data_IF_263421093738
#
_entry.id   IF_263421093738
#
_cell.length_a   1.000
_cell.length_b   1.000
_cell.length_c   1.000
_cell.angle_alpha   90.00
_cell.angle_beta   90.00
_cell.angle_gamma   90.00
#
_symmetry.space_group_name_H-M   'P 1'
#
loop_
_entity.id
_entity.type
_entity.pdbx_description
1 polymer ?
#
# COMPACT_ATOMS: atom_id res chain seq x y z
N UNK A 1 62.85 -18.52 4.55
CA UNK A 1 63.20 -19.16 5.40
C UNK A 1 63.44 -17.08 6.27
N UNK A 2 64.07 -16.01 5.36
CA UNK A 2 64.32 -14.62 6.10
C UNK A 2 63.22 -14.29 6.35
N UNK A 3 61.87 -14.31 5.97
CA UNK A 3 60.72 -13.83 6.64
C UNK A 3 60.07 -14.47 8.10
N UNK A 4 60.31 -15.37 8.15
CA UNK A 4 59.86 -15.93 9.47
C UNK A 4 61.24 -15.87 10.73
N UNK A 5 62.58 -15.79 10.14
CA UNK A 5 63.79 -14.64 11.05
C UNK A 5 63.30 -13.33 11.46
N UNK A 6 62.89 -12.54 10.56
CA UNK A 6 62.25 -11.03 10.86
C UNK A 6 60.88 -11.58 12.22
N UNK A 7 59.62 -12.22 11.68
CA UNK A 7 58.87 -12.47 12.30
C UNK A 7 59.05 -12.68 14.11
N UNK A 8 60.19 -13.63 14.12
CA UNK A 8 60.37 -13.70 15.49
C UNK A 8 61.12 -12.89 16.21
N UNK A 9 62.00 -12.27 15.29
CA UNK A 9 62.65 -11.28 15.66
C UNK A 9 62.28 -10.12 16.27
N UNK A 10 61.45 -9.57 15.34
CA UNK A 10 60.06 -8.43 16.00
C UNK A 10 58.89 -8.65 17.27
N UNK A 11 58.75 -9.96 17.13
CA UNK A 11 57.96 -10.24 18.33
C UNK A 11 58.64 -10.72 19.73
N UNK A 12 60.05 -10.99 19.96
CA UNK A 12 61.16 -11.15 21.05
C UNK A 12 61.22 -9.49 21.58
N UNK A 13 61.48 -8.86 20.10
CA UNK A 13 61.66 -7.26 20.63
C UNK A 13 60.67 -6.05 21.23
N UNK A 14 59.45 -6.70 21.31
CA UNK A 14 58.30 -6.34 21.42
C UNK A 14 57.88 -6.39 22.89
N UNK A 15 58.14 -7.69 22.89
CA UNK A 15 57.90 -8.37 24.61
C UNK A 15 58.89 -7.83 25.32
N UNK A 16 60.03 -7.28 25.27
CA UNK A 16 60.97 -7.34 25.94
C UNK A 16 60.67 -5.24 26.05
N UNK A 17 59.86 -4.91 25.17
CA UNK A 17 60.08 -3.24 25.48
C UNK A 17 58.56 -3.23 26.08
N UNK A 18 57.35 -4.11 25.87
CA UNK A 18 56.25 -4.52 26.53
C UNK A 18 56.43 -4.66 28.19
N UNK A 19 57.53 -5.50 28.08
CA UNK A 19 57.95 -6.02 29.83
C UNK A 19 58.40 -4.29 30.95
N UNK A 20 59.49 -3.79 29.76
CA UNK A 20 59.90 -2.47 30.50
C UNK A 20 58.86 -1.29 30.86
N UNK A 21 58.08 -1.30 29.91
CA UNK A 21 56.47 -0.49 29.89
C UNK A 21 56.07 -0.82 30.96
N UNK A 22 55.61 -1.86 31.33
CA UNK A 22 54.67 -2.38 32.10
C UNK A 22 55.52 -2.21 33.37
N UNK A 23 56.94 -2.33 33.54
CA UNK A 23 57.74 -2.61 35.23
C UNK A 23 57.82 -0.66 34.98
N UNK A 24 57.05 -0.04 34.52
CA UNK A 24 57.51 1.49 34.92
C UNK A 24 58.77 2.09 33.87
N UNK A 25 59.73 1.23 33.17
CA UNK A 25 61.20 2.37 33.18
C UNK A 25 60.78 2.67 31.79
N UNK A 26 61.13 4.03 31.54
CA UNK A 26 61.41 4.70 30.19
C UNK A 26 61.62 3.75 29.21
N UNK A 27 61.24 3.37 27.81
CA UNK A 27 62.06 2.36 26.73
C UNK A 27 62.62 3.56 26.44
N UNK A 28 64.15 3.57 26.11
CA UNK A 28 64.51 4.42 24.83
C UNK A 28 64.24 3.83 23.63
N UNK A 29 63.11 4.38 22.99
CA UNK A 29 62.23 4.22 21.21
C UNK A 29 63.28 4.80 20.75
N UNK A 30 64.67 4.95 20.51
CA UNK A 30 65.04 5.10 18.99
C UNK A 30 65.51 4.41 18.12
N UNK A 31 64.43 4.24 17.35
CA UNK A 31 64.50 3.40 15.89
C UNK A 31 63.28 2.42 16.20
N UNK A 32 61.97 2.95 16.92
CA UNK A 32 60.80 1.98 16.14
C UNK A 32 60.13 3.40 16.10
N UNK A 33 60.30 3.30 14.23
CA UNK A 33 58.73 3.49 13.72
C UNK A 33 58.01 3.15 13.61
N UNK A 34 57.11 3.03 14.28
CA UNK A 34 55.32 2.60 14.75
C UNK A 34 55.10 2.41 12.80
N UNK A 35 55.49 3.46 11.69
CA UNK A 35 56.02 3.59 10.48
C UNK A 35 56.54 2.16 9.80
N UNK A 36 56.95 1.53 10.33
CA UNK A 36 57.73 0.49 9.99
C UNK A 36 56.57 -1.01 10.19
N UNK A 37 56.03 -0.87 11.26
CA UNK A 37 54.98 -1.77 11.80
C UNK A 37 53.29 -1.86 11.20
N UNK A 38 53.03 -0.03 11.18
CA UNK A 38 52.02 0.01 10.51
C UNK A 38 52.41 0.57 9.08
N UNK A 39 53.03 0.01 7.98
CA UNK A 39 53.83 0.04 7.01
C UNK A 39 52.03 -0.21 5.93
N UNK A 40 51.77 1.05 5.61
CA UNK A 40 50.55 0.87 4.74
C UNK A 40 50.77 -0.52 3.50
N UNK A 41 51.30 -1.17 3.79
CA UNK A 41 51.78 -1.93 3.02
C UNK A 41 51.09 -3.59 3.50
N UNK A 42 51.34 -3.76 5.00
CA UNK A 42 50.92 -4.23 5.68
C UNK A 42 49.53 -4.32 6.06
N UNK A 43 49.01 -3.30 6.46
CA UNK A 43 47.83 -2.75 6.69
C UNK A 43 46.58 -3.09 5.24
N UNK A 44 46.65 -2.65 4.09
CA UNK A 44 46.17 -3.27 3.48
C UNK A 44 46.47 -4.52 2.79
N UNK A 45 47.10 -5.45 2.65
CA UNK A 45 47.37 -6.89 2.78
C UNK A 45 47.09 -7.39 3.46
N UNK A 46 46.39 -7.02 5.18
CA UNK A 46 45.75 -7.65 5.67
C UNK A 46 44.27 -6.93 5.64
N UNK A 47 44.21 -5.94 5.64
CA UNK A 47 42.75 -5.24 5.30
C UNK A 47 42.23 -6.53 3.95
N UNK A 48 43.01 -6.14 3.17
CA UNK A 48 42.63 -7.48 1.97
C UNK A 48 41.97 -8.77 1.88
N UNK A 49 43.11 -9.16 3.12
CA UNK A 49 42.36 -10.58 3.04
C UNK A 49 41.29 -10.74 4.23
N UNK A 50 40.86 -10.00 5.14
CA UNK A 50 40.00 -9.92 6.42
C UNK A 50 38.51 -9.19 4.99
N UNK A 51 38.45 -8.24 4.46
CA UNK A 51 37.82 -7.43 3.56
C UNK A 51 37.10 -8.75 2.48
N UNK A 52 37.98 -9.15 1.93
CA UNK A 52 37.77 -11.14 1.28
C UNK A 52 37.02 -11.58 1.57
N UNK A 53 37.37 -12.18 3.47
CA UNK A 53 36.29 -13.17 3.55
C UNK A 53 34.85 -12.62 4.27
N UNK A 54 35.36 -11.07 4.39
CA UNK A 54 33.99 -10.19 4.94
C UNK A 54 32.68 -10.60 3.57
N UNK A 55 33.34 -10.03 2.28
CA UNK A 55 32.39 -9.42 1.05
C UNK A 55 31.42 -10.75 0.92
N UNK A 56 32.83 -12.22 0.86
CA UNK A 56 32.24 -13.40 0.58
C UNK A 56 30.92 -13.95 1.40
N UNK A 57 31.45 -13.70 2.65
CA UNK A 57 30.20 -14.10 3.99
C UNK A 57 29.13 -12.89 3.84
N UNK A 58 29.27 -11.82 3.12
CA UNK A 58 27.96 -10.76 3.53
C UNK A 58 27.58 -10.81 2.08
N UNK A 59 27.63 -11.49 0.78
CA UNK A 59 26.77 -11.71 -0.57
C UNK A 59 25.89 -13.52 0.28
N UNK A 60 26.95 -14.09 0.90
CA UNK A 60 26.29 -15.47 1.22
C UNK A 60 24.98 -14.83 2.13
N UNK A 61 24.92 -13.82 3.31
CA UNK A 61 24.07 -13.38 3.93
C UNK A 61 22.87 -12.73 3.10
N UNK A 62 23.45 -11.99 2.43
CA UNK A 62 22.54 -11.42 1.09
C UNK A 62 21.21 -12.13 0.59
N UNK A 63 21.91 -13.78 0.07
CA UNK A 63 21.41 -14.46 -0.53
C UNK A 63 20.39 -15.05 0.11
N UNK A 64 20.84 -15.55 1.29
CA UNK A 64 20.10 -16.08 2.50
C UNK A 64 18.88 -15.56 2.90
N UNK A 65 19.29 -14.36 3.26
CA UNK A 65 18.55 -13.07 3.75
C UNK A 65 17.28 -12.76 2.84
N UNK A 66 17.63 -12.71 2.03
CA UNK A 66 16.34 -12.40 0.26
C UNK A 66 15.34 -13.14 0.48
N UNK A 67 16.06 -14.60 0.28
CA UNK A 67 14.94 -15.63 -0.21
C UNK A 67 14.22 -15.91 1.35
N UNK A 68 14.73 -15.71 2.45
CA UNK A 68 13.85 -15.74 3.74
C UNK A 68 12.83 -14.43 3.77
N UNK A 69 13.41 -13.78 3.22
CA UNK A 69 12.68 -12.38 3.20
C UNK A 69 11.29 -12.38 2.29
N UNK A 70 11.80 -13.15 1.02
CA UNK A 70 11.18 -13.63 -0.16
C UNK A 70 10.20 -14.68 0.50
N UNK A 71 10.52 -15.85 0.52
CA UNK A 71 9.11 -16.66 1.55
C UNK A 71 7.87 -16.24 2.47
N UNK A 72 8.75 -15.41 3.44
CA UNK A 72 7.92 -14.56 4.41
C UNK A 72 7.00 -13.70 3.46
N UNK A 73 7.16 -13.13 2.07
CA UNK A 73 6.63 -12.60 1.67
C UNK A 73 5.34 -12.90 0.83
N UNK A 74 5.54 -14.37 0.04
CA UNK A 74 4.79 -14.83 -0.60
C UNK A 74 3.85 -15.97 0.32
N UNK A 75 3.96 -15.67 1.58
CA UNK A 75 3.00 -16.55 2.79
C UNK A 75 2.31 -15.45 2.96
N UNK A 76 2.77 -13.95 3.31
CA UNK A 76 2.09 -13.02 3.59
C UNK A 76 0.97 -12.73 2.03
N UNK A 77 1.24 -12.16 1.64
CA UNK A 77 0.70 -12.39 0.19
C UNK A 77 -0.70 -13.26 -0.23
N UNK A 78 -0.05 -14.57 0.00
CA UNK A 78 -1.28 -15.82 -0.22
C UNK A 78 -2.25 -15.44 1.06
N UNK A 79 -1.50 -15.10 2.97
CA UNK A 79 -3.24 -15.02 3.46
C UNK A 79 -3.71 -14.10 2.88
N UNK A 80 -3.16 -12.99 2.58
CA UNK A 80 -3.67 -11.52 2.34
C UNK A 80 -4.76 -12.04 1.12
N UNK A 81 -4.53 -12.49 -0.06
CA UNK A 81 -5.32 -12.85 -1.37
C UNK A 81 -6.58 -14.35 -0.76
N UNK A 82 -6.58 -14.86 0.42
CA UNK A 82 -7.21 -15.97 1.03
C UNK A 82 -8.19 -14.69 2.06
N UNK A 83 -7.73 -13.94 2.25
CA UNK A 83 -8.67 -13.28 3.39
C UNK A 83 -9.47 -12.52 2.78
N UNK A 84 -8.95 -11.91 1.07
CA UNK A 84 -9.15 -10.61 0.27
C UNK A 84 -10.36 -12.07 -0.99
N UNK A 85 -10.29 -12.94 -0.61
CA UNK A 85 -11.19 -13.82 -1.69
C UNK A 85 -12.18 -14.44 -0.58
N UNK A 86 -11.72 -14.17 0.56
CA UNK A 86 -13.22 -14.95 1.82
C UNK A 86 -14.27 -13.36 1.72
N UNK A 87 -13.39 -12.12 1.55
CA UNK A 87 -14.19 -11.15 2.11
C UNK A 87 -15.07 -10.56 0.30
N UNK A 88 -13.76 -10.73 -0.19
CA UNK A 88 -14.73 -10.79 -1.74
C UNK A 88 -15.55 -11.33 -2.33
N UNK A 89 -16.06 -12.56 -1.57
CA UNK A 89 -17.04 -13.39 -1.99
C UNK A 89 -18.52 -12.45 -1.68
N UNK A 90 -18.14 -12.16 -0.42
CA UNK A 90 -19.26 -11.37 0.46
C UNK A 90 -19.94 -10.33 -0.31
N UNK A 91 -18.60 -8.89 -0.57
CA UNK A 91 -18.81 -8.67 -1.48
C UNK A 91 -19.62 -8.56 -2.81
N UNK A 92 -19.02 -9.54 -3.70
CA UNK A 92 -19.15 -10.05 -4.79
C UNK A 92 -21.09 -10.28 -4.90
N UNK A 93 -21.42 -10.64 -4.12
CA UNK A 93 -22.65 -11.17 -3.75
C UNK A 93 -23.39 -10.25 -3.38
N UNK A 94 -22.80 -8.96 -2.74
CA UNK A 94 -23.75 -7.76 -2.31
C UNK A 94 -23.62 -6.66 -3.72
N UNK A 95 -22.31 -6.21 -4.24
CA UNK A 95 -22.31 -5.02 -4.70
C UNK A 95 -22.40 -5.47 -5.94
N UNK A 96 -22.25 -6.22 -6.79
CA UNK A 96 -22.45 -6.41 -7.99
C UNK A 96 -21.52 -5.46 -9.22
N UNK A 97 -20.85 -4.36 -8.29
CA UNK A 97 -20.37 -2.99 -8.86
C UNK A 97 -18.95 -3.01 -8.46
N UNK A 98 -18.19 -3.70 -7.78
CA UNK A 98 -17.04 -3.86 -6.89
C UNK A 98 -16.01 -3.64 -8.14
N UNK A 99 -15.88 -4.64 -8.78
CA UNK A 99 -14.99 -4.64 -10.46
C UNK A 99 -14.87 -3.15 -11.03
N UNK A 100 -16.27 -2.60 -11.29
CA UNK A 100 -16.51 -1.29 -11.90
C UNK A 100 -15.77 -0.42 -11.23
N UNK A 101 -15.55 -0.50 -9.82
CA UNK A 101 -14.96 0.46 -8.84
C UNK A 101 -13.72 0.65 -9.25
N UNK A 102 -13.08 -0.46 -9.00
CA UNK A 102 -11.76 -0.88 -9.69
C UNK A 102 -11.16 -0.43 -10.90
N UNK A 103 -12.42 -0.60 -11.65
CA UNK A 103 -12.10 -0.51 -13.19
C UNK A 103 -11.73 1.28 -13.52
N UNK A 104 -12.72 2.19 -12.82
CA UNK A 104 -12.91 3.46 -12.47
C UNK A 104 -11.73 3.70 -11.53
N UNK A 105 -11.43 3.32 -10.88
CA UNK A 105 -9.97 3.57 -10.24
C UNK A 105 -8.69 3.59 -10.98
N UNK A 106 -8.59 2.42 -11.69
CA UNK A 106 -7.66 2.45 -12.46
C UNK A 106 -7.72 3.16 -13.58
N UNK A 107 -8.68 3.91 -14.24
CA UNK A 107 -9.19 4.56 -15.53
C UNK A 107 -8.81 5.87 -15.15
N UNK A 108 -9.19 6.18 -14.03
CA UNK A 108 -8.71 7.96 -13.69
C UNK A 108 -7.07 7.52 -13.08
N UNK A 109 -6.46 6.33 -12.61
CA UNK A 109 -5.20 6.40 -12.20
C UNK A 109 -3.98 6.31 -13.93
N UNK A 110 -4.97 5.77 -14.25
CA UNK A 110 -4.11 5.69 -16.13
C UNK A 110 -4.24 7.52 -16.88
N UNK A 111 -5.66 7.74 -16.49
CA UNK A 111 -5.58 9.16 -16.65
C UNK A 111 -4.71 10.08 -16.05
N UNK A 112 -4.37 10.08 -14.79
CA UNK A 112 -3.14 10.89 -13.82
C UNK A 112 -1.71 10.36 -14.34
N UNK A 113 -1.81 9.05 -14.25
CA UNK A 113 -0.35 8.95 -15.22
C UNK A 113 -0.30 9.28 -16.31
N UNK A 114 -0.79 9.09 -17.15
CA UNK A 114 -0.74 9.52 -18.67
C UNK A 114 -0.99 10.92 -18.73
N UNK A 115 -1.42 11.04 -17.55
CA UNK A 115 -1.19 13.17 -17.64
C UNK A 115 0.67 13.86 -17.15
N UNK A 116 1.13 13.04 -16.74
CA UNK A 116 2.26 13.18 -16.71
C UNK A 116 3.31 12.78 -17.69
N UNK A 117 2.94 12.68 -18.46
CA UNK A 117 3.67 11.88 -19.76
C UNK A 117 2.90 12.21 -20.98
N UNK A 118 3.45 13.64 -21.50
CA UNK A 118 2.76 14.42 -23.16
C UNK A 118 1.46 15.43 -22.44
N UNK A 119 1.53 16.33 -22.28
CA UNK A 119 0.38 17.61 -22.56
C UNK A 119 -0.03 17.07 -24.05
N UNK A 120 -0.95 16.48 -24.54
CA UNK A 120 -1.91 16.39 -25.73
C UNK A 120 -3.28 17.06 -25.36
N UNK A 121 -3.23 18.22 -25.70
CA UNK A 121 -4.54 18.31 -24.89
C UNK A 121 -5.94 17.96 -25.83
N UNK A 122 -6.79 17.89 -25.00
CA UNK A 122 -8.13 16.98 -25.29
C UNK A 122 -8.87 18.56 -25.74
N UNK A 123 -8.39 19.19 -26.56
CA UNK A 123 -8.92 20.24 -27.50
C UNK A 123 -10.38 19.95 -28.51
N UNK A 124 -10.71 19.18 -28.69
CA UNK A 124 -11.19 18.46 -29.76
C UNK A 124 -12.52 18.06 -29.07
N UNK A 125 -12.87 17.64 -27.88
CA UNK A 125 -14.21 17.48 -26.93
C UNK A 125 -14.92 18.98 -26.43
N UNK A 126 -13.98 19.54 -26.48
CA UNK A 126 -14.53 21.02 -25.44
C UNK A 126 -14.96 21.89 -27.26
N UNK A 127 -14.66 22.18 -28.21
CA UNK A 127 -15.28 22.77 -29.12
C UNK A 127 -16.38 22.09 -29.56
N UNK A 128 -17.10 20.65 -29.39
CA UNK A 128 -18.16 20.06 -30.06
C UNK A 128 -19.21 20.37 -28.59
N UNK A 129 -18.17 20.11 -27.48
CA UNK A 129 -19.05 20.69 -26.08
C UNK A 129 -19.74 22.45 -26.50
N UNK A 130 -19.14 23.20 -26.98
CA UNK A 130 -19.73 24.84 -26.80
C UNK A 130 -20.13 25.11 -27.97
N UNK A 131 -20.42 24.21 -28.72
CA UNK A 131 -21.29 24.27 -29.87
C UNK A 131 -22.59 24.63 -29.64
N UNK A 132 -22.82 23.11 -28.39
CA UNK A 132 -24.23 22.55 -27.77
C UNK A 132 -24.42 23.43 -26.90
N UNK A 133 -23.47 24.34 -26.62
CA UNK A 133 -24.05 25.02 -25.00
C UNK A 133 -24.54 26.37 -25.60
N UNK A 134 -23.81 26.37 -26.58
CA UNK A 134 -23.92 28.13 -27.36
C UNK A 134 -25.59 27.82 -28.12
N UNK A 135 -26.65 26.94 -28.48
CA UNK A 135 -27.63 26.30 -28.65
C UNK A 135 -29.06 26.03 -27.72
N UNK A 136 -28.18 25.90 -26.35
CA UNK A 136 -29.00 25.81 -25.22
C UNK A 136 -29.41 26.81 -24.58
N UNK A 137 -28.53 27.83 -24.44
CA UNK A 137 -28.37 29.30 -23.73
C UNK A 137 -29.72 30.03 -24.20
N UNK A 138 -30.39 29.97 -25.99
CA UNK A 138 -31.39 31.03 -26.19
C UNK A 138 -32.85 30.41 -25.70
N UNK A 139 -32.68 28.79 -24.95
CA UNK A 139 -33.91 28.33 -24.39
C UNK A 139 -34.23 28.46 -22.79
N UNK A 140 -33.41 28.94 -22.19
CA UNK A 140 -32.95 29.27 -20.81
C UNK A 140 -33.68 31.11 -20.71
N UNK A 141 -34.16 31.26 -21.01
CA UNK A 141 -34.90 32.96 -21.13
C UNK A 141 -36.09 33.03 -20.31
N UNK A 142 -36.86 31.74 -19.96
CA UNK A 142 -38.23 31.42 -19.74
C UNK A 142 -38.12 30.00 -18.41
N UNK A 143 -37.61 30.24 -17.31
CA UNK A 143 -38.09 29.94 -15.99
C UNK A 143 -37.84 30.41 -14.85
N UNK A 144 -39.09 31.08 -14.25
CA UNK A 144 -39.17 31.53 -13.10
C UNK A 144 -38.62 30.94 -11.96
N UNK A 145 -38.20 31.32 -10.86
CA UNK A 145 -37.85 30.78 -9.55
C UNK A 145 -39.07 29.83 -8.84
N UNK A 146 -38.86 28.93 -8.50
CA UNK A 146 -40.31 28.25 -7.87
C UNK A 146 -39.42 28.31 -6.56
N UNK A 147 -40.17 28.27 -5.17
CA UNK A 147 -39.93 28.27 -3.91
C UNK A 147 -39.13 26.98 -3.19
N UNK A 148 -38.55 27.21 -2.58
CA UNK A 148 -38.25 25.82 -1.64
C UNK A 148 -39.48 24.99 -1.19
N UNK A 149 -39.63 23.96 -1.42
CA UNK A 149 -40.89 22.79 -1.03
C UNK A 149 -39.91 21.91 -1.03
N UNK A 150 -39.75 21.50 0.25
CA UNK A 150 -39.09 20.30 1.38
C UNK A 150 -39.50 19.12 0.76
N UNK A 151 -38.53 18.79 -0.29
CA UNK A 151 -39.23 17.20 -1.58
C UNK A 151 -39.28 16.19 -0.53
N UNK A 152 -40.45 15.55 -0.30
CA UNK A 152 -41.43 14.37 0.24
C UNK A 152 -40.54 13.67 -1.79
N UNK A 153 -40.23 13.30 -2.05
CA UNK A 153 -40.11 12.65 -3.21
C UNK A 153 -40.69 11.37 -2.83
N UNK A 154 -41.72 10.42 -3.63
CA UNK A 154 -42.32 9.55 -3.28
C UNK A 154 -41.50 8.51 -4.54
N UNK A 155 -40.94 7.63 -3.11
CA UNK A 155 -39.55 7.03 -3.65
C UNK A 155 -40.55 6.05 -4.98
N UNK A 156 -39.99 5.97 -5.79
CA UNK A 156 -39.96 4.98 -7.07
C UNK A 156 -40.44 3.17 -6.78
N UNK A 157 -41.08 2.89 -8.08
CA UNK A 157 -41.38 1.60 -8.01
C UNK A 157 -40.12 0.51 -7.12
N UNK A 158 -40.52 0.02 -6.20
CA UNK A 158 -39.46 -0.72 -5.97
C UNK A 158 -38.87 -1.97 -6.16
N UNK A 159 -38.36 -2.51 -7.05
CA UNK A 159 -37.97 -3.50 -7.61
C UNK A 159 -36.81 -4.38 -6.95
N UNK A 160 -37.58 -6.37 -7.18
CA UNK A 160 -36.63 -6.88 -6.81
C UNK A 160 -35.20 -7.05 -7.19
N UNK A 161 -34.04 -6.95 -6.40
CA UNK A 161 -32.94 -6.63 -6.85
C UNK A 161 -32.53 -5.08 -7.07
N UNK A 162 -33.09 -3.86 -6.66
CA UNK A 162 -32.94 -2.99 -6.61
C UNK A 162 -31.65 -2.42 -5.53
N UNK A 163 -30.78 -1.58 -5.01
CA UNK A 163 -29.71 -1.62 -4.14
C UNK A 163 -30.67 -0.34 -3.56
N UNK A 164 -30.41 -0.85 -1.83
CA UNK A 164 -31.46 -0.03 -0.75
C UNK A 164 -30.37 0.32 -0.10
N UNK A 165 -30.56 1.97 0.51
CA UNK A 165 -29.56 2.10 2.20
C UNK A 165 -31.14 2.36 3.08
N UNK A 166 -29.75 1.11 4.26
CA UNK A 166 -30.86 0.57 5.36
C UNK A 166 -29.92 1.65 6.49
N UNK A 167 -30.52 2.15 7.03
CA UNK A 167 -30.49 3.48 8.32
C UNK A 167 -31.00 2.37 9.37
N UNK A 168 -29.82 2.11 10.18
CA UNK A 168 -30.12 1.18 11.61
C UNK A 168 -29.75 2.40 12.52
N UNK A 169 -30.64 1.89 13.23
CA UNK A 169 -31.21 3.14 14.25
C UNK A 169 -29.57 2.93 15.80
N UNK A 170 -29.06 1.63 15.58
CA UNK A 170 -28.58 1.68 16.49
C UNK A 170 -27.04 1.91 15.98
N UNK A 171 -26.91 2.45 15.11
CA UNK A 171 -25.55 2.74 15.05
C UNK A 171 -24.97 3.83 14.52
N UNK A 172 -24.30 4.64 14.89
CA UNK A 172 -23.79 6.28 14.67
C UNK A 172 -23.85 6.89 13.11
N UNK A 173 -24.77 7.73 12.95
CA UNK A 173 -25.26 7.97 11.62
C UNK A 173 -24.27 8.10 10.44
N UNK A 174 -23.16 7.70 10.32
CA UNK A 174 -22.25 7.73 9.34
C UNK A 174 -21.81 6.08 8.76
N UNK A 175 -22.31 4.69 9.41
CA UNK A 175 -22.70 3.81 9.14
C UNK A 175 -24.38 3.34 8.22
N UNK A 176 -24.41 3.76 7.43
CA UNK A 176 -25.39 3.76 6.59
C UNK A 176 -24.87 1.70 5.96
N UNK A 177 -26.07 0.79 6.08
CA UNK A 177 -25.96 -0.45 5.62
C UNK A 177 -26.19 -0.24 3.92
N UNK A 178 -25.49 -0.73 2.90
CA UNK A 178 -26.43 -1.07 2.03
C UNK A 178 -26.55 -2.52 1.78
N UNK A 179 -27.75 -2.35 0.98
CA UNK A 179 -28.15 -3.93 0.50
C UNK A 179 -29.10 -3.74 -0.59
N UNK A 180 -29.08 -5.29 -0.85
CA UNK A 180 -30.46 -5.30 -1.83
C UNK A 180 -31.70 -6.33 -1.51
N UNK A 181 -32.79 -5.64 -2.23
CA UNK A 181 -34.25 -6.35 -2.13
C UNK A 181 -33.63 -7.24 -2.76
N UNK A 182 -34.08 -8.44 -1.92
CA UNK A 182 -34.13 -9.99 -2.28
C UNK A 182 -35.63 -10.29 -2.88
N UNK A 183 -36.72 -10.16 -2.07
CA UNK A 183 -37.89 -10.26 -1.99
C UNK A 183 -38.90 -9.10 -1.15
N UNK A 184 -40.19 -9.25 -2.21
CA UNK A 184 -41.24 -7.91 -1.70
C UNK A 184 -42.26 -8.70 -1.56
N UNK A 185 -42.63 -8.35 -0.24
CA UNK A 185 -44.23 -8.52 0.36
C UNK A 185 -44.92 -7.60 -0.27
N UNK A 186 -46.06 -7.93 -0.85
CA UNK A 186 -47.02 -7.07 -0.88
C UNK A 186 -48.53 -7.37 0.16
N UNK A 187 -49.39 -6.16 0.37
CA UNK A 187 -50.62 -6.45 0.95
C UNK A 187 -51.18 -6.44 0.26
N UNK A 188 -52.80 -6.77 0.94
CA UNK A 188 -53.99 -6.88 0.11
C UNK A 188 -54.40 -6.08 -0.39
N UNK A 189 -53.92 -4.75 -0.01
CA UNK A 189 -54.18 -3.67 -0.99
C UNK A 189 -53.04 -3.32 -2.16
N UNK A 190 -52.32 -4.28 -2.77
CA UNK A 190 -51.34 -4.52 -3.96
C UNK A 190 -49.80 -3.32 -3.09
N UNK A 191 -49.69 -2.89 -2.25
CA UNK A 191 -48.77 -1.48 -1.54
C UNK A 191 -47.71 -2.52 -1.08
N UNK A 192 -46.96 -2.07 -1.35
CA UNK A 192 -45.79 -2.95 -0.65
C UNK A 192 -45.29 -2.26 0.89
N UNK A 193 -45.98 -3.75 2.10
CA UNK A 193 -45.73 -3.24 3.20
C UNK A 193 -44.29 -3.80 3.87
N UNK A 194 -43.27 -4.78 3.34
CA UNK A 194 -42.75 -5.20 3.89
C UNK A 194 -41.60 -5.71 2.79
N UNK A 195 -40.18 -5.82 2.86
CA UNK A 195 -38.77 -5.77 2.17
C UNK A 195 -38.01 -6.68 2.96
N UNK A 196 -37.68 -8.03 2.10
CA UNK A 196 -36.54 -8.65 2.79
C UNK A 196 -35.31 -8.07 1.95
N UNK A 197 -34.10 -7.23 2.95
CA UNK A 197 -32.92 -6.90 2.20
C UNK A 197 -32.08 -8.02 3.15
N UNK A 198 -31.00 -8.72 1.47
CA UNK A 198 -29.83 -9.20 1.96
C UNK A 198 -28.91 -7.58 1.96
N UNK A 199 -27.91 -8.07 3.52
CA UNK A 199 -26.96 -7.23 4.02
C UNK A 199 -25.85 -7.93 3.89
N UNK A 200 -24.26 -7.03 4.11
CA UNK A 200 -22.91 -8.15 4.79
C UNK A 200 -23.47 -8.60 6.28
N UNK A 201 -24.13 -7.99 6.86
CA UNK A 201 -24.34 -8.67 7.71
C UNK A 201 -24.87 -10.41 8.15
N UNK A 202 -26.29 -10.25 7.03
CA UNK A 202 -27.32 -10.80 7.24
C UNK A 202 -28.27 -10.78 6.07
N UNK A 203 -29.44 -11.69 6.25
CA UNK A 203 -31.10 -10.97 5.83
C UNK A 203 -31.48 -10.51 6.55
N UNK A 204 -32.31 -9.00 6.48
CA UNK A 204 -32.97 -8.51 7.23
C UNK A 204 -34.73 -8.34 6.99
N UNK A 205 -35.24 -8.29 7.27
CA UNK A 205 -36.69 -7.69 7.06
C UNK A 205 -37.41 -6.45 7.45
N UNK A 206 -37.80 -5.89 7.05
CA UNK A 206 -38.32 -4.35 7.36
C UNK A 206 -39.43 -3.66 6.69
N UNK A 207 -40.32 -3.19 7.42
CA UNK A 207 -41.35 -2.41 6.75
C UNK A 207 -40.80 -1.15 6.33
N UNK A 208 -41.88 -0.90 5.09
CA UNK A 208 -41.67 0.54 4.80
C UNK A 208 -42.69 1.16 5.87
N UNK A 209 -42.03 2.51 6.44
CA UNK A 209 -42.83 3.62 6.59
C UNK A 209 -43.09 4.48 5.99
N UNK A 210 -44.33 5.19 5.19
CA UNK A 210 -44.61 6.06 4.72
C UNK A 210 -43.89 7.12 5.38
#
# INVERSE_FOLDING_TARGET
MKSMVYEQGDKRVASSVMHKVISGQHPNLQGYSFDAMVTEKIINNAFDRYWSKLAVWSAWLGNATSTALGIYIIVRVVKFAVDTLIHGKILYDIYGLGWQLMASFWDSLTNFLSHRSNLKPTAMKDELAKQDIIKAEEGIQNRVVEPRTKCTRQLGNITIGTMVLVKEDNLPPSKWCLGRIIQIIKGADDNIRVVIIKTKDGEFKRSISK
#
